data_IF_776075823149
#
_entry.id   IF_776075823149
#
_cell.length_a   1.000
_cell.length_b   1.000
_cell.length_c   1.000
_cell.angle_alpha   90.00
_cell.angle_beta   90.00
_cell.angle_gamma   90.00
#
_symmetry.space_group_name_H-M   'P 1'
#
loop_
_entity.id
_entity.type
_entity.pdbx_description
1 polymer ?
#
# COMPACT_ATOMS: atom_id res chain seq x y z
N UNK A 1 -4.67 -19.54 -27.59
CA UNK A 1 -4.71 -19.62 -25.82
C UNK A 1 -4.09 -17.56 -26.16
N UNK A 2 -5.08 -16.48 -25.57
CA UNK A 2 -6.57 -16.95 -24.71
C UNK A 2 -6.03 -15.97 -23.16
N UNK A 3 -5.93 -14.94 -23.27
CA UNK A 3 -6.13 -13.93 -21.89
C UNK A 3 -7.36 -12.59 -22.15
N UNK A 4 -8.10 -12.20 -22.67
CA UNK A 4 -8.68 -10.87 -22.57
C UNK A 4 -8.43 -9.78 -21.34
N UNK A 5 -8.09 -8.68 -22.26
CA UNK A 5 -7.64 -7.69 -20.79
C UNK A 5 -8.37 -6.31 -21.35
N UNK A 6 -9.55 -6.56 -21.12
CA UNK A 6 -10.38 -5.07 -20.48
C UNK A 6 -10.77 -5.15 -18.99
N UNK A 7 -11.10 -4.09 -18.19
CA UNK A 7 -10.77 -2.83 -18.07
C UNK A 7 -10.04 -2.40 -16.89
N UNK A 8 -9.18 -1.24 -17.81
CA UNK A 8 -8.78 -0.09 -16.67
C UNK A 8 -7.78 -0.50 -15.34
N UNK A 9 -6.64 -1.60 -15.68
CA UNK A 9 -5.24 -1.51 -14.86
C UNK A 9 -4.84 0.22 -15.01
N UNK A 10 -4.80 1.21 -13.89
CA UNK A 10 -4.19 2.61 -14.47
C UNK A 10 -2.77 2.32 -14.43
N UNK A 11 -2.20 3.25 -15.52
CA UNK A 11 -0.59 2.42 -15.97
C UNK A 11 0.35 2.86 -14.85
N UNK A 12 -0.15 3.73 -13.86
CA UNK A 12 0.29 3.61 -12.30
C UNK A 12 0.80 2.40 -11.71
N UNK A 13 -0.15 1.50 -12.09
CA UNK A 13 0.57 0.00 -11.25
C UNK A 13 1.46 -0.32 -11.73
N UNK A 14 1.96 -0.05 -12.58
CA UNK A 14 3.13 -1.02 -13.32
C UNK A 14 4.69 -0.04 -13.72
N UNK A 15 4.27 1.12 -13.33
CA UNK A 15 5.40 1.76 -13.41
C UNK A 15 6.58 2.32 -12.24
N UNK A 16 6.39 1.56 -10.80
CA UNK A 16 7.03 1.83 -9.74
C UNK A 16 7.75 0.20 -9.53
N UNK A 17 8.00 -0.85 -10.59
CA UNK A 17 8.75 -1.23 -10.88
C UNK A 17 9.96 -1.69 -11.72
N UNK A 18 10.67 -1.08 -11.74
CA UNK A 18 12.03 -0.96 -12.42
C UNK A 18 13.04 -1.22 -11.85
N UNK A 19 13.10 -1.34 -10.83
CA UNK A 19 14.51 -2.13 -9.53
C UNK A 19 13.79 -3.21 -8.73
N UNK A 20 13.81 -4.40 -8.86
CA UNK A 20 13.25 -5.20 -7.77
C UNK A 20 14.22 -5.26 -6.41
N UNK A 21 14.18 -3.91 -5.97
CA UNK A 21 14.44 -3.06 -4.67
C UNK A 21 13.83 -2.54 -4.13
N UNK A 22 12.98 -1.45 -4.62
CA UNK A 22 11.72 -0.91 -4.19
C UNK A 22 10.38 -1.62 -3.27
N UNK A 23 10.45 -1.93 -1.92
CA UNK A 23 9.27 -2.25 -1.48
C UNK A 23 7.87 -1.27 -1.02
N UNK A 24 8.24 0.06 -2.26
CA UNK A 24 7.26 0.80 -1.79
C UNK A 24 5.94 0.55 -3.07
N UNK A 25 4.75 0.92 -2.79
CA UNK A 25 3.54 0.85 -3.71
C UNK A 25 3.09 2.48 -3.70
N UNK A 26 2.17 2.95 -4.02
CA UNK A 26 2.00 3.50 -4.67
C UNK A 26 0.36 3.74 -3.54
N UNK A 27 0.07 4.84 -2.84
CA UNK A 27 -0.88 5.43 -1.62
C UNK A 27 -2.38 4.87 -2.09
N UNK A 28 -2.63 5.44 -3.99
CA UNK A 28 -3.50 4.53 -4.44
C UNK A 28 -3.81 2.95 -4.19
N UNK A 29 -2.63 2.35 -4.19
CA UNK A 29 -2.46 1.38 -4.75
C UNK A 29 -2.70 0.63 -3.30
N UNK A 30 -2.22 1.15 -2.39
CA UNK A 30 -2.24 0.47 -0.52
C UNK A 30 -3.80 0.91 -0.28
N UNK A 31 -4.56 2.16 -0.75
CA UNK A 31 -5.74 2.44 -0.43
C UNK A 31 -6.83 1.00 -0.66
N UNK A 32 -6.86 0.86 -2.02
CA UNK A 32 -7.23 -0.64 -2.05
C UNK A 32 -7.22 -1.84 -1.42
N UNK A 33 -5.85 -2.02 -1.09
CA UNK A 33 -6.07 -2.84 -0.03
C UNK A 33 -6.17 -2.67 1.13
N UNK A 34 -6.84 -1.62 1.61
CA UNK A 34 -6.65 -1.45 3.29
C UNK A 34 -8.34 -2.19 3.73
N UNK A 35 -9.36 -2.15 3.09
CA UNK A 35 -10.58 -3.35 3.13
C UNK A 35 -10.25 -4.77 3.59
N UNK A 36 -9.52 -5.01 2.94
CA UNK A 36 -8.83 -6.33 2.69
C UNK A 36 -8.40 -6.65 4.61
N UNK A 37 -6.97 -6.04 4.18
CA UNK A 37 -6.29 -6.13 5.47
C UNK A 37 -6.78 -6.06 6.63
N UNK A 38 -7.69 -4.86 6.62
CA UNK A 38 -8.92 -4.48 7.97
C UNK A 38 -9.09 -5.99 8.19
N UNK A 39 -10.11 -6.43 7.22
CA UNK A 39 -11.23 -8.24 7.32
C UNK A 39 -10.29 -8.88 7.72
N UNK A 40 -9.17 -9.53 7.44
CA UNK A 40 -7.83 -10.60 7.65
C UNK A 40 -7.44 -10.22 9.67
N UNK A 41 -7.11 -8.62 10.26
CA UNK A 41 -6.61 -8.20 10.79
C UNK A 41 -7.91 -8.33 11.83
N UNK A 42 -9.07 -8.53 11.58
CA UNK A 42 -10.29 -7.99 12.28
C UNK A 42 -10.16 -6.78 12.96
N UNK A 43 -9.88 -5.11 12.23
CA UNK A 43 -9.74 -3.96 12.59
C UNK A 43 -10.41 -3.32 11.99
N UNK A 44 -10.67 -1.81 12.24
CA UNK A 44 -11.88 -0.75 11.23
C UNK A 44 -10.65 -0.43 10.14
N UNK A 45 -11.18 -0.27 9.03
CA UNK A 45 -10.51 -0.06 7.69
C UNK A 45 -9.54 1.91 8.04
N UNK A 46 -10.22 2.22 8.65
CA UNK A 46 -10.06 3.89 9.26
C UNK A 46 -8.79 3.67 9.65
N UNK A 47 -8.20 2.59 10.82
CA UNK A 47 -6.92 2.44 11.66
C UNK A 47 -6.11 1.70 10.40
N UNK A 48 -6.46 1.68 9.61
CA UNK A 48 -5.35 0.77 8.69
C UNK A 48 -5.36 2.24 7.70
N UNK A 49 -5.84 2.46 7.61
CA UNK A 49 -5.68 4.20 6.31
C UNK A 49 -4.76 5.07 7.12
N UNK A 50 -5.18 5.11 8.27
CA UNK A 50 -4.03 5.86 9.27
C UNK A 50 -2.25 5.47 9.40
N UNK A 51 -2.67 3.84 9.30
CA UNK A 51 -1.01 3.46 9.62
C UNK A 51 -0.29 3.67 7.89
N UNK A 52 -1.12 3.40 6.62
CA UNK A 52 -0.80 4.05 5.52
C UNK A 52 -0.68 5.01 5.21
N UNK A 53 -1.31 6.22 5.91
CA UNK A 53 -0.98 7.79 5.94
C UNK A 53 0.44 7.78 6.29
N UNK A 54 0.78 7.25 8.23
CA UNK A 54 1.90 7.92 8.71
C UNK A 54 2.95 6.73 8.14
N UNK A 55 3.16 5.88 7.18
CA UNK A 55 3.74 5.07 7.26
C UNK A 55 4.09 5.37 5.09
N UNK A 56 3.51 6.36 4.71
CA UNK A 56 3.85 7.24 3.35
C UNK A 56 4.71 8.06 3.06
N UNK A 57 5.68 7.67 2.70
CA UNK A 57 6.79 8.97 2.58
C UNK A 57 6.50 9.49 1.18
N UNK A 58 6.84 10.74 1.36
CA UNK A 58 7.06 12.00 0.01
C UNK A 58 6.26 12.92 0.44
N UNK A 59 5.65 13.43 1.38
CA UNK A 59 4.83 14.00 1.76
C UNK A 59 5.30 15.13 2.59
N UNK A 60 6.70 14.95 2.69
CA UNK A 60 7.69 16.84 2.63
C UNK A 60 7.73 17.91 2.05
N UNK A 61 6.63 18.72 2.11
CA UNK A 61 6.91 19.98 1.64
C UNK A 61 7.59 20.12 0.27
N UNK A 62 6.43 19.55 -0.98
CA UNK A 62 6.05 20.21 -1.60
C UNK A 62 7.12 20.19 -3.19
N UNK A 63 8.34 19.40 -3.20
CA UNK A 63 9.01 19.71 -4.60
C UNK A 63 9.70 18.10 -4.97
N UNK A 64 10.02 17.31 -4.00
CA UNK A 64 10.40 15.40 -4.78
C UNK A 64 10.19 14.24 -4.31
N UNK A 65 9.70 13.52 -5.36
CA UNK A 65 9.40 12.22 -5.17
C UNK A 65 7.62 11.77 -5.44
N UNK A 66 7.59 10.90 -6.53
CA UNK A 66 6.22 10.33 -6.31
C UNK A 66 5.51 9.29 -5.05
N UNK A 67 4.76 10.10 -4.22
CA UNK A 67 4.27 8.99 -2.91
C UNK A 67 4.65 8.37 -3.05
N UNK A 68 5.18 7.31 -2.04
CA UNK A 68 5.19 5.59 -1.46
C UNK A 68 5.33 5.58 -0.30
N UNK A 69 4.36 4.29 -0.21
CA UNK A 69 4.16 3.66 1.03
C UNK A 69 4.48 2.52 1.05
N UNK A 70 5.92 2.21 2.13
CA UNK A 70 7.16 1.11 2.32
C UNK A 70 6.26 0.58 3.39
N UNK A 71 5.51 -1.13 2.85
CA UNK A 71 5.18 -1.93 3.04
C UNK A 71 5.62 -3.02 3.98
N UNK A 72 7.10 -2.87 4.33
CA UNK A 72 8.07 -3.49 5.02
C UNK A 72 7.23 -2.77 6.49
N UNK A 73 7.37 -1.66 6.47
CA UNK A 73 7.29 -0.46 7.86
C UNK A 73 5.86 -0.85 8.04
N UNK A 74 5.14 -0.72 7.28
CA UNK A 74 3.93 -0.88 7.25
C UNK A 74 3.57 -2.23 8.02
N UNK A 75 4.18 -2.98 7.30
CA UNK A 75 3.36 -4.76 8.09
C UNK A 75 4.26 -4.74 9.51
N UNK A 76 5.14 -4.11 10.00
CA UNK A 76 5.79 -4.43 11.28
C UNK A 76 4.74 -2.97 12.30
N UNK A 77 4.55 -2.37 11.60
CA UNK A 77 3.47 -1.55 12.61
C UNK A 77 2.38 -2.23 12.52
N UNK A 78 1.84 -2.55 11.74
CA UNK A 78 0.46 -2.97 11.53
C UNK A 78 0.45 -4.68 12.68
N UNK A 79 1.96 -5.25 12.78
CA UNK A 79 1.86 -6.87 13.55
C UNK A 79 1.75 -5.98 15.17
N UNK A 80 2.83 -4.96 15.40
CA UNK A 80 3.10 -4.82 16.57
C UNK A 80 1.15 -4.06 17.02
N UNK A 81 0.46 -3.51 16.46
CA UNK A 81 -0.39 -2.81 16.55
C UNK A 81 -1.88 -3.87 16.55
N UNK A 82 -1.93 -4.47 15.88
CA UNK A 82 -2.71 -5.37 15.62
C UNK A 82 -2.27 -6.78 15.12
N UNK A 83 -1.35 -7.76 15.85
CA UNK A 83 -0.89 -8.94 15.32
C UNK A 83 -2.02 -9.68 15.19
N UNK A 84 -1.60 -10.82 14.26
CA UNK A 84 -2.75 -11.64 13.54
C UNK A 84 -2.55 -12.77 14.50
N UNK A 85 -4.13 -12.99 15.27
CA UNK A 85 -4.58 -14.58 15.67
C UNK A 85 -4.06 -15.89 15.19
N UNK A 86 -2.74 -16.32 15.30
CA UNK A 86 -2.94 -18.08 14.68
C UNK A 86 -3.70 -18.84 15.33
#
# INVERSE_FOLDING_TARGET
>A
EGAAVDPAVPADAVTASGSGLDPNISPAYAELQIARVAKIRGVSPDAVRQLVVSHTEGRTLGFLGEPGVNVVELNIALDQKYPMKS
#
